data_IF_621759065994
#
_entry.id   IF_621759065994
#
_cell.length_a   1.000
_cell.length_b   1.000
_cell.length_c   1.000
_cell.angle_alpha   90.00
_cell.angle_beta   90.00
_cell.angle_gamma   90.00
#
_symmetry.space_group_name_H-M   'P 1'
#
loop_
_entity.id
_entity.type
_entity.pdbx_description
1 polymer ?
#
# COMPACT_ATOMS: atom_id res chain seq x y z
N UNK A 1 -24.61 -6.44 -3.24
CA UNK A 1 -24.25 -7.74 -3.95
C UNK A 1 -23.69 -8.38 -2.29
N UNK A 2 -24.28 -9.90 -2.56
CA UNK A 2 -24.16 -10.72 -1.26
C UNK A 2 -22.34 -10.66 -0.49
N UNK A 3 -22.18 -9.64 0.43
CA UNK A 3 -21.23 -9.64 1.53
C UNK A 3 -20.70 -11.24 1.90
N UNK A 4 -20.92 -12.04 1.73
CA UNK A 4 -20.69 -13.60 2.31
C UNK A 4 -19.29 -14.07 2.39
N UNK A 5 -18.99 -13.79 3.34
CA UNK A 5 -17.57 -14.36 3.72
C UNK A 5 -17.83 -15.93 3.70
N UNK A 6 -16.75 -16.54 2.79
CA UNK A 6 -16.77 -18.04 2.46
C UNK A 6 -16.35 -18.42 4.31
N UNK A 7 -17.42 -19.48 4.53
CA UNK A 7 -17.03 -19.93 5.28
C UNK A 7 -15.82 -20.85 5.76
N UNK A 8 -15.51 -21.09 7.21
CA UNK A 8 -14.02 -22.11 6.95
C UNK A 8 -14.18 -23.22 6.45
N UNK A 9 -15.73 -23.81 6.12
CA UNK A 9 -15.31 -25.01 5.30
C UNK A 9 -15.32 -24.85 3.54
N UNK A 10 -15.44 -23.22 3.39
CA UNK A 10 -15.57 -23.19 1.88
C UNK A 10 -13.91 -23.31 1.80
N UNK A 11 -13.22 -22.60 3.08
CA UNK A 11 -11.46 -22.62 2.63
C UNK A 11 -11.20 -24.05 2.73
N UNK A 12 -11.55 -24.53 3.67
CA UNK A 12 -10.98 -26.18 3.50
C UNK A 12 -11.21 -26.98 2.39
N UNK A 13 -12.57 -26.62 1.66
CA UNK A 13 -12.76 -26.98 0.56
C UNK A 13 -11.94 -26.60 -0.58
N UNK A 14 -11.85 -25.77 -0.93
CA UNK A 14 -10.77 -24.90 -1.82
C UNK A 14 -9.30 -25.86 -1.48
N UNK A 15 -8.96 -25.27 -0.37
CA UNK A 15 -7.28 -26.45 0.13
C UNK A 15 -7.31 -27.92 -0.75
N UNK A 16 -8.16 -28.63 -0.20
CA UNK A 16 -8.49 -29.59 -0.79
C UNK A 16 -8.41 -29.73 -2.40
N UNK A 17 -9.23 -28.91 -2.93
CA UNK A 17 -9.47 -28.93 -4.85
C UNK A 17 -7.99 -28.36 -5.19
N UNK A 18 -7.44 -27.26 -4.24
CA UNK A 18 -6.20 -26.69 -5.12
C UNK A 18 -4.90 -27.73 -5.04
N UNK A 19 -5.17 -28.72 -3.77
CA UNK A 19 -3.91 -29.53 -3.69
C UNK A 19 -4.16 -30.82 -4.86
N UNK A 20 -5.80 -31.19 -5.21
CA UNK A 20 -5.76 -31.97 -6.17
C UNK A 20 -5.20 -31.58 -7.66
N UNK A 21 -5.50 -30.61 -8.04
CA UNK A 21 -5.55 -29.58 -9.66
C UNK A 21 -4.11 -29.14 -9.11
N UNK A 22 -2.68 -29.34 -8.41
CA UNK A 22 -1.78 -28.73 -8.36
C UNK A 22 -1.80 -27.56 -8.04
N UNK A 23 -2.34 -26.46 -8.01
CA UNK A 23 -2.68 -25.47 -7.37
C UNK A 23 -2.92 -24.63 -6.04
N UNK A 24 -1.61 -25.40 -5.59
CA UNK A 24 -1.14 -25.10 -4.27
C UNK A 24 -1.53 -23.97 -3.51
N UNK A 25 -1.25 -23.09 -4.34
CA UNK A 25 -0.96 -21.26 -4.34
C UNK A 25 -2.57 -20.42 -4.08
N UNK A 26 -3.45 -21.12 -4.61
CA UNK A 26 -4.91 -20.59 -4.67
C UNK A 26 -5.44 -20.02 -3.46
N UNK A 27 -5.62 -21.02 -2.20
CA UNK A 27 -6.09 -20.54 -1.26
C UNK A 27 -5.00 -19.16 -0.52
N UNK A 28 -3.85 -19.84 -0.37
CA UNK A 28 -3.28 -18.08 0.24
C UNK A 28 -3.62 -17.04 -0.23
N UNK A 29 -3.36 -17.07 -2.17
CA UNK A 29 -3.53 -16.02 -2.27
C UNK A 29 -4.89 -15.13 -1.92
N UNK A 30 -6.36 -16.40 -1.99
CA UNK A 30 -7.12 -15.72 -1.84
C UNK A 30 -7.62 -15.29 -0.63
N UNK A 31 -6.83 -15.84 0.57
CA UNK A 31 -6.30 -15.30 1.88
C UNK A 31 -5.68 -13.51 2.03
N UNK A 32 -5.04 -13.52 1.03
CA UNK A 32 -4.09 -12.24 0.66
C UNK A 32 -4.82 -11.43 0.53
N UNK A 33 -6.08 -11.38 -1.24
CA UNK A 33 -6.64 -10.77 -1.51
C UNK A 33 -7.67 -10.73 -0.41
N UNK A 34 -8.67 -11.31 0.25
CA UNK A 34 -9.23 -10.86 1.24
C UNK A 34 -8.51 -10.14 1.94
N UNK A 35 -7.69 -10.05 3.16
CA UNK A 35 -6.86 -9.53 4.06
C UNK A 35 -6.88 -7.80 3.38
N UNK A 36 -6.12 -7.77 2.37
CA UNK A 36 -6.59 -6.62 1.69
C UNK A 36 -7.60 -5.79 1.56
N UNK A 37 -9.03 -6.36 1.09
CA UNK A 37 -9.92 -6.00 0.58
C UNK A 37 -10.42 -5.63 2.24
N UNK A 38 -10.33 -6.70 3.14
CA UNK A 38 -10.74 -5.94 4.50
C UNK A 38 -10.54 -4.50 4.80
N UNK A 39 -8.86 -4.36 4.93
CA UNK A 39 -8.47 -3.28 5.22
C UNK A 39 -8.74 -1.77 4.38
N UNK A 40 -8.81 -2.17 3.16
CA UNK A 40 -9.34 -1.06 2.21
C UNK A 40 -10.77 -0.68 2.82
N UNK A 41 -11.62 -1.31 2.99
CA UNK A 41 -13.40 -0.93 3.77
C UNK A 41 -13.00 -0.25 5.12
N UNK A 42 -11.90 -0.69 6.06
CA UNK A 42 -11.64 0.07 6.84
C UNK A 42 -11.06 1.20 7.33
N UNK A 43 -10.55 1.03 5.75
CA UNK A 43 -9.35 2.19 5.62
C UNK A 43 -9.28 3.27 4.29
N UNK A 44 -10.38 3.55 4.10
CA UNK A 44 -10.50 4.04 2.73
C UNK A 44 -9.63 4.85 2.46
N UNK A 45 -8.60 5.68 3.13
CA UNK A 45 -8.14 6.61 2.45
C UNK A 45 -6.37 6.72 2.94
N UNK A 46 -6.20 5.09 3.43
CA UNK A 46 -4.75 4.63 3.85
C UNK A 46 -4.08 3.33 2.20
N UNK A 47 -3.82 3.68 1.38
CA UNK A 47 -2.53 2.63 1.06
C UNK A 47 -1.51 2.19 1.36
N UNK A 48 -1.51 0.58 1.16
CA UNK A 48 -0.17 -0.03 1.43
C UNK A 48 0.76 0.21 0.50
N UNK A 49 2.15 1.39 0.86
CA UNK A 49 3.61 1.31 0.13
C UNK A 49 3.83 0.37 -0.58
N UNK A 50 3.86 0.26 -1.72
CA UNK A 50 4.09 -0.78 -2.87
C UNK A 50 5.71 -1.17 -2.80
N UNK A 51 5.92 -2.10 -1.71
CA UNK A 51 7.59 -2.34 -0.97
C UNK A 51 8.51 -2.69 -2.58
N UNK A 52 7.91 -3.73 -3.34
CA UNK A 52 7.90 -4.72 -4.08
C UNK A 52 8.05 -3.67 -5.59
N UNK A 53 7.23 -2.32 -5.74
CA UNK A 53 7.61 -1.17 -7.05
C UNK A 53 8.91 -0.53 -6.13
N UNK A 54 9.25 0.03 -4.88
CA UNK A 54 9.95 0.49 -4.38
C UNK A 54 11.39 0.57 -4.70
N UNK A 55 11.90 1.43 -5.23
CA UNK A 55 13.38 1.55 -5.75
C UNK A 55 14.44 1.44 -4.67
N UNK A 56 15.26 1.03 -4.61
CA UNK A 56 16.35 1.18 -3.65
C UNK A 56 16.68 2.60 -2.81
N UNK A 57 17.11 3.13 -1.93
CA UNK A 57 17.58 4.53 -1.67
C UNK A 57 18.72 4.71 -2.50
N UNK A 58 19.22 5.73 -3.03
CA UNK A 58 20.18 5.92 -3.84
C UNK A 58 20.30 5.74 -5.51
N UNK A 59 19.09 4.28 -5.51
CA UNK A 59 18.80 4.07 -7.57
C UNK A 59 18.55 4.82 -7.82
N UNK A 60 18.96 5.30 -9.04
CA UNK A 60 18.49 6.11 -10.19
C UNK A 60 16.73 6.06 -10.48
N UNK A 61 16.26 6.79 -10.43
CA UNK A 61 14.66 6.83 -11.16
C UNK A 61 14.16 6.29 -12.47
N UNK A 62 13.94 5.54 -12.68
CA UNK A 62 13.17 4.61 -13.71
C UNK A 62 12.02 5.50 -14.49
N UNK A 63 11.12 5.99 -13.40
CA UNK A 63 9.90 6.41 -14.22
C UNK A 63 10.20 7.99 -14.45
N UNK A 64 9.79 8.79 -14.53
CA UNK A 64 9.89 10.42 -14.86
C UNK A 64 9.05 10.85 -13.81
N UNK A 65 9.87 12.15 -12.49
CA UNK A 65 9.37 12.08 -11.63
C UNK A 65 8.30 13.53 -12.40
N UNK A 66 7.34 13.61 -11.52
CA UNK A 66 6.53 14.67 -12.38
C UNK A 66 6.93 15.59 -12.68
N UNK A 67 5.95 16.55 -12.79
CA UNK A 67 6.35 18.26 -13.34
C UNK A 67 6.92 18.97 -12.05
N UNK A 68 6.05 18.75 -10.98
CA UNK A 68 6.44 19.63 -9.98
C UNK A 68 8.14 18.96 -9.30
N UNK A 69 8.41 17.49 -9.66
CA UNK A 69 9.67 17.56 -9.01
C UNK A 69 10.42 17.55 -9.75
N UNK A 70 10.28 17.94 -11.26
CA UNK A 70 11.44 18.39 -12.35
C UNK A 70 11.97 19.91 -11.37
N UNK A 71 10.98 20.68 -11.22
CA UNK A 71 11.39 21.86 -10.71
C UNK A 71 11.57 21.93 -8.96
N UNK A 72 11.87 20.48 -8.29
CA UNK A 72 11.87 20.87 -6.71
C UNK A 72 11.00 21.08 -6.45
N UNK A 73 9.80 21.73 -6.53
CA UNK A 73 8.17 21.81 -6.07
C UNK A 73 7.78 20.93 -5.24
N UNK A 74 8.38 19.27 -4.96
CA UNK A 74 7.77 18.72 -4.13
C UNK A 74 8.20 18.41 -3.15
N UNK A 75 9.26 19.45 -2.70
CA UNK A 75 10.07 19.62 -1.29
C UNK A 75 9.26 20.84 -0.61
N UNK A 76 8.32 20.38 0.42
CA UNK A 76 8.36 21.59 1.77
C UNK A 76 9.23 21.51 2.45
N UNK A 77 10.11 22.59 2.68
CA UNK A 77 10.92 23.32 3.04
C UNK A 77 10.47 22.81 4.97
N UNK A 78 11.16 22.69 5.72
CA UNK A 78 10.89 22.65 7.42
C UNK A 78 11.01 24.19 7.35
N UNK A 79 10.09 24.75 8.31
CA UNK A 79 10.14 26.21 8.66
C UNK A 79 11.28 26.51 9.28
N UNK A 80 12.43 27.47 8.93
CA UNK A 80 13.34 27.69 9.47
C UNK A 80 13.36 28.02 11.16
N UNK A 81 13.72 27.23 12.08
CA UNK A 81 13.87 27.96 13.60
C UNK A 81 14.04 29.52 13.86
N UNK A 82 14.88 29.75 13.34
CA UNK A 82 15.18 31.52 13.13
C UNK A 82 14.33 32.45 12.33
N UNK A 83 13.38 31.86 12.19
CA UNK A 83 12.39 32.73 11.54
C UNK A 83 11.25 32.88 12.44
N UNK A 84 10.93 32.05 13.02
CA UNK A 84 10.42 31.90 14.16
C UNK A 84 10.74 33.35 15.48
N UNK A 85 11.80 33.39 16.06
CA UNK A 85 12.69 33.89 16.76
C UNK A 85 12.40 35.45 16.99
N UNK A 86 11.94 35.86 15.75
CA UNK A 86 11.62 37.38 15.10
C UNK A 86 10.48 38.18 15.20
N UNK A 87 9.32 37.08 15.11
CA UNK A 87 8.03 37.31 14.99
C UNK A 87 7.05 37.48 16.37
N UNK A 88 8.11 36.95 17.63
CA UNK A 88 7.86 37.12 19.03
C UNK A 88 8.01 38.14 20.03
N UNK A 89 8.33 39.35 19.17
CA UNK A 89 8.09 40.70 19.79
C UNK A 89 7.39 42.08 18.84
N UNK A 90 6.01 41.99 18.88
CA UNK A 90 5.20 43.06 18.94
C UNK A 90 4.08 43.18 19.76
#
# INVERSE_FOLDING_TARGET
MNDQRPDGFTMIGLHKLAAQTGEGLVPELYELFRQHSERQEIYQNVALFPTWEARMPGEATTRPLGAAAANGNNILAFPSYAARAGKRKA
#
